data_IF_729719410074
#
_entry.id   IF_729719410074
#
_cell.length_a   1.000
_cell.length_b   1.000
_cell.length_c   1.000
_cell.angle_alpha   90.00
_cell.angle_beta   90.00
_cell.angle_gamma   90.00
#
_symmetry.space_group_name_H-M   'P 1'
#
loop_
_entity.id
_entity.type
_entity.pdbx_description
1 polymer ?
#
# COMPACT_ATOMS: atom_id res chain seq x y z
N UNK A 1 -8.41 -34.60 19.09
CA UNK A 1 -7.67 -34.09 18.25
C UNK A 1 -7.47 -32.65 17.89
N UNK A 2 -6.30 -31.66 17.84
CA UNK A 2 -6.02 -30.87 17.44
C UNK A 2 -6.47 -30.60 16.21
N UNK A 3 -7.34 -29.35 15.92
CA UNK A 3 -7.67 -28.79 14.38
C UNK A 3 -6.15 -27.66 14.34
N UNK A 4 -5.46 -28.54 13.60
CA UNK A 4 -4.25 -27.62 13.20
C UNK A 4 -4.95 -26.65 12.29
N UNK A 5 -4.71 -25.42 12.72
CA UNK A 5 -5.00 -24.20 12.07
C UNK A 5 -3.70 -24.30 10.69
N UNK A 6 -4.59 -24.28 9.58
CA UNK A 6 -4.01 -23.72 8.23
C UNK A 6 -2.96 -22.70 8.92
N UNK A 7 -2.14 -22.44 7.94
CA UNK A 7 -1.44 -21.41 8.15
C UNK A 7 -1.55 -20.41 7.11
N UNK A 8 -1.37 -18.98 7.63
CA UNK A 8 -2.44 -17.82 7.05
C UNK A 8 -1.98 -17.48 5.82
N UNK A 9 -1.54 -18.35 4.99
CA UNK A 9 -0.67 -18.15 3.95
C UNK A 9 -1.80 -19.49 2.35
N UNK A 10 -2.88 -20.30 2.95
CA UNK A 10 -3.43 -20.74 2.65
C UNK A 10 -5.44 -20.77 3.20
N UNK A 11 -5.27 -19.47 3.60
CA UNK A 11 -7.19 -19.22 3.87
C UNK A 11 -7.56 -18.68 2.62
N UNK A 12 -7.28 -19.23 1.56
CA UNK A 12 -8.54 -19.24 0.03
C UNK A 12 -9.66 -18.57 0.26
N UNK A 13 -9.50 -17.07 -0.23
CA UNK A 13 -10.77 -16.37 -0.93
C UNK A 13 -11.90 -17.40 -1.63
N UNK A 14 -11.94 -18.59 -0.91
CA UNK A 14 -13.20 -19.32 -1.43
C UNK A 14 -14.16 -18.98 -2.01
N UNK A 15 -15.05 -17.61 -1.63
CA UNK A 15 -16.35 -16.82 -2.16
C UNK A 15 -15.49 -16.35 -3.77
N UNK A 16 -14.41 -15.87 -3.48
CA UNK A 16 -13.69 -15.19 -5.18
C UNK A 16 -13.32 -16.18 -5.94
N UNK A 17 -13.15 -17.31 -5.79
CA UNK A 17 -12.45 -18.48 -5.59
C UNK A 17 -13.77 -19.68 -6.84
N UNK A 18 -14.52 -19.12 -6.16
CA UNK A 18 -16.10 -20.26 -6.90
C UNK A 18 -16.43 -18.77 -7.91
N UNK A 19 -16.87 -17.75 -6.84
CA UNK A 19 -16.56 -16.62 -8.40
C UNK A 19 -16.31 -16.05 -9.71
N UNK A 20 -14.99 -16.72 -9.66
CA UNK A 20 -14.28 -17.04 -11.00
C UNK A 20 -14.77 -17.97 -11.66
N UNK A 21 -14.73 -19.22 -11.25
CA UNK A 21 -14.83 -20.62 -11.49
C UNK A 21 -16.55 -20.33 -12.14
N UNK A 22 -17.59 -19.60 -11.99
CA UNK A 22 -18.79 -19.65 -12.53
C UNK A 22 -18.41 -18.16 -13.36
N UNK A 23 -17.77 -16.74 -13.08
CA UNK A 23 -18.19 -15.86 -14.60
C UNK A 23 -16.91 -16.14 -15.10
N UNK A 24 -15.99 -16.69 -15.13
CA UNK A 24 -14.85 -16.52 -16.15
C UNK A 24 -15.42 -17.40 -17.51
N UNK A 25 -16.68 -18.32 -17.55
CA UNK A 25 -16.59 -19.02 -19.06
C UNK A 25 -18.09 -18.80 -19.25
N UNK A 26 -18.92 -17.69 -18.84
CA UNK A 26 -19.45 -16.88 -19.41
C UNK A 26 -19.01 -16.06 -20.00
N UNK A 27 -18.12 -15.28 -19.36
CA UNK A 27 -16.62 -13.98 -20.16
C UNK A 27 -16.42 -14.61 -21.52
N UNK A 28 -16.27 -15.88 -21.42
CA UNK A 28 -15.45 -16.49 -22.24
C UNK A 28 -16.65 -17.12 -23.52
N UNK A 29 -17.54 -17.47 -23.32
CA UNK A 29 -19.12 -17.20 -23.93
C UNK A 29 -19.17 -16.27 -24.77
N UNK A 30 -19.44 -14.99 -23.77
CA UNK A 30 -19.68 -13.66 -24.65
C UNK A 30 -18.25 -13.55 -25.84
N UNK A 31 -17.52 -13.46 -25.27
CA UNK A 31 -16.39 -12.81 -25.97
C UNK A 31 -16.63 -12.57 -27.91
N UNK A 32 -17.17 -14.06 -28.29
CA UNK A 32 -17.28 -13.96 -29.41
C UNK A 32 -18.05 -13.02 -29.97
N UNK A 33 -19.03 -12.42 -29.57
CA UNK A 33 -20.21 -11.57 -29.94
C UNK A 33 -19.75 -9.96 -30.09
N UNK A 34 -20.81 -9.33 -30.41
CA UNK A 34 -20.63 -7.64 -30.62
C UNK A 34 -20.86 -6.71 -29.00
N UNK A 35 -20.32 -5.80 -29.04
CA UNK A 35 -20.24 -5.02 -27.96
C UNK A 35 -21.32 -4.96 -27.06
N UNK A 36 -22.92 -5.07 -28.08
CA UNK A 36 -24.18 -4.56 -27.70
C UNK A 36 -24.87 -6.16 -26.99
N UNK A 37 -24.15 -6.99 -27.23
CA UNK A 37 -24.57 -8.49 -26.90
C UNK A 37 -23.85 -9.11 -25.82
N UNK A 38 -22.71 -8.56 -25.75
CA UNK A 38 -21.88 -8.77 -24.26
C UNK A 38 -22.35 -8.15 -23.45
N UNK A 39 -22.79 -6.50 -23.57
CA UNK A 39 -23.30 -5.66 -22.47
C UNK A 39 -24.73 -6.37 -21.99
N UNK A 40 -25.83 -7.13 -22.72
CA UNK A 40 -27.16 -7.19 -22.65
C UNK A 40 -27.37 -8.67 -22.79
N UNK A 41 -26.38 -9.46 -22.91
CA UNK A 41 -26.49 -10.66 -23.15
C UNK A 41 -26.94 -11.44 -24.56
N UNK A 42 -27.07 -12.56 -25.17
CA UNK A 42 -27.75 -13.22 -26.65
C UNK A 42 -28.52 -14.37 -26.07
N UNK A 43 -30.39 -13.50 -25.91
CA UNK A 43 -31.55 -14.49 -25.76
C UNK A 43 -31.61 -15.99 -26.13
N UNK A 44 -31.22 -15.92 -27.13
CA UNK A 44 -31.06 -17.36 -27.70
C UNK A 44 -29.88 -18.16 -28.02
N UNK A 45 -29.27 -17.97 -26.88
CA UNK A 45 -28.20 -18.73 -26.40
C UNK A 45 -28.15 -18.53 -25.02
N UNK A 46 -28.92 -18.11 -24.46
CA UNK A 46 -29.18 -18.01 -22.67
C UNK A 46 -27.94 -17.45 -21.84
N UNK A 47 -27.22 -16.77 -22.65
CA UNK A 47 -25.94 -16.12 -22.27
C UNK A 47 -26.48 -14.66 -21.54
N UNK A 48 -26.15 -14.57 -19.99
CA UNK A 48 -26.39 -13.38 -19.49
C UNK A 48 -25.59 -12.70 -19.90
N UNK A 49 -25.41 -11.32 -20.47
CA UNK A 49 -24.98 -10.05 -20.35
C UNK A 49 -24.13 -9.68 -18.93
N UNK A 50 -23.25 -9.10 -19.22
CA UNK A 50 -21.79 -8.22 -18.09
C UNK A 50 -23.01 -7.47 -17.12
N UNK A 51 -23.53 -6.77 -17.88
CA UNK A 51 -24.47 -5.88 -16.64
C UNK A 51 -25.74 -6.45 -15.68
N UNK A 52 -25.93 -7.47 -16.24
CA UNK A 52 -26.80 -8.59 -15.46
C UNK A 52 -26.36 -9.16 -14.57
N UNK A 53 -25.27 -9.60 -14.77
CA UNK A 53 -23.88 -10.51 -14.29
C UNK A 53 -23.81 -9.96 -12.65
N UNK A 54 -23.02 -8.46 -13.55
CA UNK A 54 -23.04 -7.89 -12.16
C UNK A 54 -24.15 -7.58 -11.51
N UNK A 55 -25.63 -7.23 -11.94
CA UNK A 55 -26.37 -6.80 -10.92
C UNK A 55 -26.80 -8.04 -9.74
N UNK A 56 -26.42 -9.21 -10.74
CA UNK A 56 -26.52 -10.67 -9.75
C UNK A 56 -25.45 -10.81 -8.48
N UNK A 57 -24.33 -10.64 -9.73
CA UNK A 57 -23.06 -10.26 -8.23
C UNK A 57 -23.44 -9.21 -7.21
N UNK A 58 -23.72 -8.38 -7.57
CA UNK A 58 -23.78 -7.24 -6.33
C UNK A 58 -24.91 -7.71 -5.26
N UNK A 59 -26.23 -8.33 -5.29
CA UNK A 59 -26.87 -8.92 -4.53
C UNK A 59 -25.89 -10.17 -3.84
N UNK A 60 -25.22 -11.17 -4.21
CA UNK A 60 -24.39 -12.23 -3.66
C UNK A 60 -23.95 -11.35 -2.80
N UNK A 61 -23.12 -10.29 -3.12
CA UNK A 61 -21.95 -9.81 -2.30
C UNK A 61 -22.55 -9.19 -1.20
N UNK A 62 -23.70 -8.68 -1.52
CA UNK A 62 -24.72 -7.90 0.32
C UNK A 62 -25.11 -8.97 0.39
N UNK A 63 -25.21 -10.25 -0.18
CA UNK A 63 -26.11 -11.66 1.13
C UNK A 63 -24.93 -12.24 1.93
N UNK A 64 -23.43 -12.48 1.04
CA UNK A 64 -22.23 -12.92 1.85
C UNK A 64 -21.90 -12.03 2.61
N UNK A 65 -21.75 -10.66 2.35
CA UNK A 65 -21.45 -10.03 3.58
C UNK A 65 -22.24 -8.31 3.73
N UNK A 66 -23.04 -9.06 4.28
CA UNK A 66 -24.24 -8.07 4.64
C UNK A 66 -23.45 -6.86 5.59
N UNK A 67 -24.18 -5.28 5.50
CA UNK A 67 -23.72 -4.39 6.91
C UNK A 67 -25.25 -4.21 7.26
N UNK A 68 -25.13 -4.32 8.66
CA UNK A 68 -25.62 -4.82 9.73
C UNK A 68 -26.10 -2.99 10.39
N UNK A 69 -25.72 -2.21 10.05
CA UNK A 69 -25.56 -0.61 10.32
C UNK A 69 -26.93 -0.28 9.45
N UNK A 70 -27.57 0.68 10.03
CA UNK A 70 -29.06 1.44 9.05
C UNK A 70 -28.59 2.07 7.73
N UNK A 71 -30.00 1.44 7.15
CA UNK A 71 -29.64 1.84 4.99
C UNK A 71 -28.89 3.43 5.15
N UNK A 72 -28.89 4.23 5.81
CA UNK A 72 -28.67 5.35 5.98
C UNK A 72 -26.53 5.49 6.33
N UNK A 73 -26.10 4.44 6.95
CA UNK A 73 -25.03 4.52 7.17
C UNK A 73 -23.90 3.39 6.79
N UNK A 74 -25.10 2.52 5.83
CA UNK A 74 -24.22 1.08 5.54
C UNK A 74 -23.01 1.98 3.99
N UNK A 75 -21.66 1.15 4.31
CA UNK A 75 -20.82 1.27 3.45
C UNK A 75 -20.50 -0.14 2.35
N UNK A 76 -20.73 -1.18 3.01
CA UNK A 76 -20.33 -2.42 2.53
C UNK A 76 -18.87 -2.40 2.26
N UNK A 77 -18.05 -1.65 3.35
CA UNK A 77 -16.92 -2.14 3.11
C UNK A 77 -15.92 -3.38 2.85
N UNK A 78 -16.68 -4.82 3.40
CA UNK A 78 -16.40 -5.70 3.17
C UNK A 78 -16.81 -6.31 1.54
N UNK A 79 -18.29 -5.74 1.33
CA UNK A 79 -18.13 -6.11 -0.19
C UNK A 79 -17.09 -5.57 -1.43
N UNK A 80 -17.01 -4.47 -1.02
CA UNK A 80 -16.08 -3.59 -1.71
C UNK A 80 -14.94 -3.84 -1.94
N UNK A 81 -14.02 -4.42 -1.05
CA UNK A 81 -12.97 -4.75 -0.88
C UNK A 81 -13.13 -6.73 -1.81
N UNK A 82 -13.91 -7.08 -1.81
CA UNK A 82 -14.62 -9.15 -2.49
C UNK A 82 -14.53 -8.39 -3.79
N UNK A 83 -15.17 -6.85 -4.87
CA UNK A 83 -15.50 -6.73 -6.02
C UNK A 83 -13.71 -6.06 -5.94
N UNK A 84 -13.22 -6.04 -5.85
CA UNK A 84 -11.45 -5.47 -5.60
C UNK A 84 -10.65 -7.17 -5.96
N UNK A 85 -10.98 -7.82 -5.06
CA UNK A 85 -10.46 -8.81 -5.22
C UNK A 85 -10.74 -10.08 -6.31
N UNK A 86 -12.11 -9.82 -6.63
CA UNK A 86 -12.72 -10.86 -7.97
C UNK A 86 -11.78 -10.15 -9.17
N UNK A 87 -12.26 -8.58 -9.27
CA UNK A 87 -11.55 -7.85 -10.20
C UNK A 87 -10.21 -8.93 -10.89
N UNK A 88 -9.33 -8.92 -9.93
CA UNK A 88 -8.06 -9.01 -9.65
C UNK A 88 -8.34 -10.34 -10.49
N UNK A 89 -8.16 -11.34 -9.55
CA UNK A 89 -8.64 -12.72 -9.54
C UNK A 89 -8.81 -13.21 -11.18
N UNK A 90 -9.89 -12.56 -11.98
CA UNK A 90 -10.94 -12.59 -12.98
C UNK A 90 -9.75 -12.47 -14.29
N UNK A 91 -8.83 -11.22 -14.03
CA UNK A 91 -7.79 -10.77 -15.13
C UNK A 91 -6.92 -12.00 -14.61
N UNK A 92 -6.37 -11.91 -13.71
CA UNK A 92 -5.48 -13.27 -13.63
C UNK A 92 -5.87 -14.70 -14.39
N UNK A 93 -7.06 -15.24 -13.75
CA UNK A 93 -7.51 -16.46 -14.35
C UNK A 93 -7.83 -16.10 -16.06
N UNK A 94 -8.07 -15.29 -16.40
CA UNK A 94 -8.61 -14.96 -18.05
C UNK A 94 -6.63 -15.16 -18.65
N UNK A 95 -5.41 -14.91 -18.21
CA UNK A 95 -4.68 -15.15 -18.44
C UNK A 95 -3.81 -16.54 -18.74
N UNK A 96 -4.64 -17.50 -17.56
CA UNK A 96 -3.84 -18.61 -17.33
C UNK A 96 -4.99 -19.64 -17.76
N UNK A 97 -6.34 -19.72 -17.27
CA UNK A 97 -7.09 -20.64 -17.19
C UNK A 97 -7.99 -20.60 -18.77
N UNK A 98 -8.24 -19.73 -19.36
CA UNK A 98 -9.07 -19.69 -20.88
C UNK A 98 -8.90 -21.07 -21.56
N UNK A 99 -9.74 -20.97 -22.20
CA UNK A 99 -9.63 -22.62 -23.08
C UNK A 99 -9.12 -21.93 -24.69
N UNK A 100 -9.55 -20.92 -25.14
CA UNK A 100 -8.63 -20.07 -26.12
C UNK A 100 -8.18 -19.02 -25.68
N UNK A 101 -6.64 -18.87 -25.88
CA UNK A 101 -6.05 -17.57 -25.36
C UNK A 101 -6.28 -16.45 -26.26
N UNK A 102 -7.04 -16.93 -27.89
CA UNK A 102 -7.70 -15.50 -28.49
C UNK A 102 -8.32 -14.54 -27.83
N UNK A 103 -9.01 -15.49 -26.63
CA UNK A 103 -9.87 -14.76 -26.25
C UNK A 103 -9.49 -13.94 -24.82
N UNK A 104 -8.49 -13.64 -24.67
CA UNK A 104 -7.88 -12.99 -23.68
C UNK A 104 -8.31 -11.60 -23.57
N UNK A 105 -8.16 -10.99 -24.99
CA UNK A 105 -8.31 -9.20 -24.49
C UNK A 105 -9.50 -9.17 -24.59
N UNK A 106 -10.80 -9.86 -25.65
CA UNK A 106 -11.95 -9.62 -25.39
C UNK A 106 -12.55 -9.84 -23.85
N UNK A 107 -12.03 -10.93 -22.83
CA UNK A 107 -12.18 -11.36 -21.88
C UNK A 107 -11.75 -10.18 -20.84
N UNK A 108 -10.80 -9.74 -21.23
CA UNK A 108 -10.26 -8.76 -20.60
C UNK A 108 -11.21 -7.02 -20.34
N UNK A 109 -11.48 -6.94 -21.85
CA UNK A 109 -12.39 -6.49 -22.05
C UNK A 109 -14.21 -6.43 -21.33
N UNK A 110 -14.44 -7.31 -21.36
CA UNK A 110 -15.60 -7.94 -20.86
C UNK A 110 -15.13 -7.75 -18.90
N UNK A 111 -14.46 -8.01 -18.16
CA UNK A 111 -13.66 -8.14 -16.98
C UNK A 111 -13.94 -6.62 -16.45
N UNK A 112 -13.34 -5.79 -17.37
CA UNK A 112 -13.69 -4.37 -17.12
C UNK A 112 -14.71 -3.89 -17.01
N UNK A 113 -15.47 -3.55 -18.12
CA UNK A 113 -16.72 -3.42 -17.88
C UNK A 113 -18.27 -4.22 -17.01
N UNK A 114 -17.97 -5.51 -16.51
CA UNK A 114 -18.72 -5.71 -15.52
C UNK A 114 -18.12 -5.50 -14.03
N UNK A 115 -16.89 -5.15 -13.81
CA UNK A 115 -16.22 -4.57 -12.69
C UNK A 115 -16.95 -3.08 -13.09
N UNK A 116 -17.06 -2.50 -13.72
CA UNK A 116 -17.48 -1.04 -13.47
C UNK A 116 -18.83 -1.15 -13.32
N UNK A 117 -19.35 -1.87 -14.03
CA UNK A 117 -20.94 -1.90 -13.63
C UNK A 117 -21.43 -2.56 -12.01
N UNK A 118 -20.58 -3.49 -12.01
CA UNK A 118 -20.48 -3.61 -10.28
C UNK A 118 -19.93 -2.46 -9.43
N UNK A 119 -19.34 -2.05 -9.58
CA UNK A 119 -18.48 -1.25 -8.78
C UNK A 119 -20.11 -0.10 -9.11
N UNK A 120 -20.43 0.41 -9.95
CA UNK A 120 -21.34 1.51 -10.01
C UNK A 120 -22.87 1.07 -8.79
N UNK A 121 -22.97 -0.55 -8.72
CA UNK A 121 -24.29 -0.94 -7.83
C UNK A 121 -23.48 -0.77 -6.43
N UNK A 122 -22.11 -0.11 -5.90
CA UNK A 122 -22.04 0.25 -4.62
C UNK A 122 -21.37 2.32 -4.72
N UNK A 123 -21.70 2.86 -5.46
CA UNK A 123 -20.83 4.07 -5.49
C UNK A 123 -21.63 4.67 -4.73
N UNK A 124 -22.71 4.57 -4.26
CA UNK A 124 -23.23 5.77 -3.04
C UNK A 124 -22.91 5.29 -1.69
N UNK A 125 -22.25 3.66 -1.68
CA UNK A 125 -21.67 3.48 -0.05
C UNK A 125 -20.58 4.11 -0.35
N UNK A 126 -19.31 4.09 -1.54
CA UNK A 126 -18.20 4.24 -1.27
C UNK A 126 -17.91 5.56 -1.19
N UNK A 127 -19.11 6.72 -1.75
CA UNK A 127 -19.11 7.75 -1.36
C UNK A 127 -19.10 8.30 0.09
N UNK A 128 -20.17 7.60 0.47
CA UNK A 128 -20.01 7.61 1.93
C UNK A 128 -19.07 7.64 2.97
N UNK A 129 -18.40 6.52 1.80
CA UNK A 129 -17.10 5.82 2.83
C UNK A 129 -16.19 6.83 2.93
N UNK A 130 -16.04 7.23 2.05
CA UNK A 130 -15.10 8.51 1.97
C UNK A 130 -15.09 9.83 2.07
N UNK A 131 -16.66 9.84 2.53
CA UNK A 131 -16.83 11.39 2.62
C UNK A 131 -16.50 11.26 4.72
N UNK A 132 -16.84 10.52 5.32
CA UNK A 132 -16.73 9.81 6.25
C UNK A 132 -15.21 10.04 6.97
N UNK A 133 -14.27 9.40 5.98
CA UNK A 133 -12.98 9.16 5.92
C UNK A 133 -12.33 10.64 5.86
N UNK A 134 -12.75 11.72 5.21
CA UNK A 134 -12.65 12.82 4.96
C UNK A 134 -12.96 13.92 6.10
N UNK A 135 -14.10 13.76 7.32
CA UNK A 135 -14.86 14.17 8.06
C UNK A 135 -13.22 13.78 9.10
N UNK A 136 -13.62 12.39 9.33
CA UNK A 136 -12.33 11.97 10.47
C UNK A 136 -11.20 12.45 10.39
N UNK A 137 -10.50 12.41 9.20
CA UNK A 137 -9.26 13.07 8.38
C UNK A 137 -9.50 14.60 9.08
N UNK A 138 -10.46 15.16 9.02
CA UNK A 138 -10.17 16.90 9.10
C UNK A 138 -10.22 16.78 10.57
N UNK A 139 -11.17 16.48 11.65
CA UNK A 139 -11.23 16.15 12.81
C UNK A 139 -9.97 15.86 13.51
N UNK A 140 -9.22 14.58 12.89
CA UNK A 140 -7.79 14.14 13.58
C UNK A 140 -6.96 15.58 13.50
N UNK A 141 -6.69 16.46 12.43
CA UNK A 141 -5.70 17.04 12.33
C UNK A 141 -6.12 18.73 12.85
N UNK A 142 -7.48 18.67 13.65
CA UNK A 142 -7.91 19.79 14.46
C UNK A 142 -6.30 19.57 15.74
N UNK A 143 -6.04 21.28 15.93
CA UNK A 143 -5.19 21.33 16.94
C UNK A 143 -5.23 20.47 18.34
N UNK A 144 -6.64 20.63 18.79
CA UNK A 144 -6.90 19.73 19.63
C UNK A 144 -6.77 18.89 20.26
N UNK A 145 -7.01 17.60 18.93
CA UNK A 145 -6.55 16.61 18.74
C UNK A 145 -5.14 15.54 17.83
N UNK A 146 -4.41 16.75 17.83
CA UNK A 146 -3.01 16.48 17.44
C UNK A 146 -2.25 15.70 18.76
N UNK A 147 -1.57 14.37 17.99
CA UNK A 147 -0.62 13.67 18.66
C UNK A 147 0.39 14.04 18.63
N UNK A 148 1.44 14.17 20.46
CA UNK A 148 2.64 14.74 20.54
C UNK A 148 3.30 12.95 20.37
N UNK A 149 4.51 13.29 19.75
CA UNK A 149 5.08 12.08 19.15
C UNK A 149 6.85 12.47 19.45
N UNK A 150 7.47 11.46 20.25
CA UNK A 150 8.41 11.40 20.79
C UNK A 150 9.77 10.29 20.36
N UNK A 151 10.29 11.21 19.29
CA UNK A 151 11.31 9.70 18.58
C UNK A 151 12.57 9.48 19.57
N UNK A 152 12.71 9.89 20.47
CA UNK A 152 13.78 9.92 21.77
C UNK A 152 14.31 8.58 21.42
N UNK A 153 13.79 7.71 22.32
CA UNK A 153 14.22 6.22 22.72
C UNK A 153 14.12 5.21 21.47
N UNK A 154 13.20 5.69 20.10
CA UNK A 154 13.32 4.77 18.98
C UNK A 154 14.06 5.36 17.85
N UNK A 155 14.96 6.48 18.13
CA UNK A 155 15.95 6.71 17.34
C UNK A 155 17.30 6.31 18.02
N UNK A 156 17.62 6.34 18.97
CA UNK A 156 18.49 5.86 19.62
C UNK A 156 18.54 4.43 19.97
N UNK A 157 17.44 3.34 19.78
CA UNK A 157 17.08 2.41 19.63
C UNK A 157 17.45 2.32 17.92
N UNK A 158 17.17 2.80 17.35
CA UNK A 158 17.69 2.27 15.80
C UNK A 158 18.73 2.52 15.51
N UNK A 159 19.69 3.56 15.94
CA UNK A 159 20.96 3.32 15.83
C UNK A 159 22.29 2.65 16.74
N UNK A 160 21.75 2.50 17.66
CA UNK A 160 21.96 1.14 18.15
C UNK A 160 21.91 -0.10 17.14
N UNK A 161 20.74 -0.36 17.08
CA UNK A 161 20.60 -2.03 16.26
C UNK A 161 21.31 -1.48 14.53
N UNK A 162 21.63 -0.33 13.97
CA UNK A 162 22.34 -0.47 12.98
C UNK A 162 23.92 -0.02 13.18
N UNK A 163 24.22 -0.08 14.34
CA UNK A 163 25.97 0.55 14.43
C UNK A 163 26.45 -0.98 15.15
N UNK A 164 25.38 -1.95 15.49
CA UNK A 164 25.44 -3.13 15.74
C UNK A 164 25.84 -4.02 14.80
N UNK A 165 24.78 -4.07 13.72
CA UNK A 165 25.32 -5.34 12.87
C UNK A 165 26.73 -4.01 12.29
N UNK A 166 27.16 -3.30 12.53
CA UNK A 166 28.28 -2.57 11.40
C UNK A 166 29.40 -3.19 12.16
N UNK A 167 29.12 -3.50 13.22
CA UNK A 167 29.80 -4.20 14.43
C UNK A 167 30.13 -5.92 14.17
N UNK A 168 29.47 -6.31 12.97
CA UNK A 168 29.49 -7.84 13.03
C UNK A 168 28.46 -8.37 13.95
N UNK A 169 27.83 -7.22 15.05
CA UNK A 169 27.35 -8.05 15.85
C UNK A 169 26.05 -8.35 15.36
N UNK A 170 24.65 -9.58 16.09
CA UNK A 170 23.63 -9.80 15.69
C UNK A 170 22.50 -9.15 16.04
N UNK A 171 21.84 -9.19 14.78
CA UNK A 171 20.66 -8.46 15.52
C UNK A 171 18.98 -8.83 14.59
N UNK A 172 17.78 -8.91 15.48
CA UNK A 172 16.92 -8.90 14.65
C UNK A 172 16.58 -8.20 13.47
N UNK A 173 16.68 -8.53 12.43
CA UNK A 173 16.23 -8.15 11.41
C UNK A 173 14.90 -7.52 11.10
N UNK A 174 14.12 -7.82 11.87
CA UNK A 174 12.73 -6.97 12.02
C UNK A 174 12.91 -5.70 12.64
N UNK A 175 13.92 -4.73 13.58
CA UNK A 175 14.61 -3.87 14.05
C UNK A 175 15.26 -3.19 13.55
N UNK A 176 16.03 -3.99 12.55
CA UNK A 176 17.05 -3.28 11.29
C UNK A 176 15.97 -2.09 10.27
N UNK A 177 14.75 -3.28 9.75
CA UNK A 177 13.81 -2.81 9.04
C UNK A 177 12.79 -2.06 9.23
N UNK A 178 12.87 -1.74 10.66
CA UNK A 178 12.26 -0.77 11.26
C UNK A 178 13.22 0.76 11.54
N UNK A 179 14.09 0.21 11.72
CA UNK A 179 15.48 1.31 12.10
C UNK A 179 15.53 2.30 10.29
N UNK A 180 15.49 1.48 9.47
CA UNK A 180 16.41 1.64 8.05
C UNK A 180 14.65 2.98 7.58
N UNK A 181 13.00 2.01 8.11
CA UNK A 181 11.57 3.02 7.88
C UNK A 181 11.94 4.39 8.48
N UNK A 182 12.31 4.25 9.94
CA UNK A 182 12.32 5.09 10.70
C UNK A 182 13.51 6.33 10.30
N UNK A 183 14.40 6.01 10.38
CA UNK A 183 15.64 6.79 9.00
C UNK A 183 15.76 7.43 8.13
N UNK A 184 14.73 6.84 7.08
CA UNK A 184 14.06 7.19 5.94
C UNK A 184 13.07 7.78 5.37
N UNK A 185 12.03 7.37 6.25
CA UNK A 185 10.52 7.02 5.84
C UNK A 185 10.41 6.29 4.57
N UNK A 186 11.07 5.65 4.26
CA UNK A 186 10.56 4.64 3.46
C UNK A 186 9.44 3.74 3.53
N UNK A 187 8.74 2.94 2.40
CA UNK A 187 7.68 2.09 2.60
C UNK A 187 8.07 1.33 2.80
N UNK A 188 7.46 0.13 3.13
CA UNK A 188 7.92 -1.39 4.18
C UNK A 188 8.33 -1.92 2.22
N UNK A 189 7.28 -1.48 1.23
CA UNK A 189 7.74 -2.36 -0.01
C UNK A 189 8.66 -1.73 -0.68
N UNK A 190 9.61 -0.66 -0.75
CA UNK A 190 10.99 -0.07 -1.15
C UNK A 190 12.01 -0.63 -0.06
N UNK A 191 12.22 -0.80 1.19
CA UNK A 191 12.36 -1.30 1.97
C UNK A 191 13.25 -2.25 1.72
N UNK A 192 11.89 -3.06 1.64
CA UNK A 192 12.11 -4.75 0.88
C UNK A 192 12.29 -4.92 -0.65
N UNK A 193 12.29 -4.24 -1.02
CA UNK A 193 12.63 -4.61 -2.39
C UNK A 193 13.17 -3.54 -3.58
N UNK A 194 12.98 -2.26 -3.71
CA UNK A 194 13.16 -1.37 -4.68
C UNK A 194 14.19 -0.34 -4.18
N UNK A 195 14.57 0.02 -3.31
CA UNK A 195 15.04 0.61 -2.25
C UNK A 195 16.94 0.50 -2.53
N UNK A 196 17.44 1.30 -2.88
CA UNK A 196 18.85 1.86 -3.46
C UNK A 196 19.23 3.42 -2.96
N UNK A 197 20.28 3.08 -1.79
CA UNK A 197 21.31 4.38 -1.40
C UNK A 197 22.13 4.63 -1.81
N UNK A 198 22.59 5.57 -2.01
CA UNK A 198 24.10 5.70 -1.97
C UNK A 198 24.49 7.18 -1.35
N UNK A 199 25.24 7.28 -0.41
CA UNK A 199 25.63 8.21 0.64
C UNK A 199 25.88 9.46 -0.50
N UNK A 200 25.72 10.71 0.52
CA UNK A 200 25.70 11.77 -0.04
C UNK A 200 26.87 12.51 1.04
N UNK A 201 26.01 13.00 2.04
CA UNK A 201 26.90 13.18 3.22
C UNK A 201 26.73 12.88 4.69
N UNK A 202 27.11 13.01 6.17
CA UNK A 202 26.58 12.24 7.38
C UNK A 202 25.27 12.03 7.00
N UNK A 203 24.18 12.89 7.05
CA UNK A 203 22.67 13.10 7.20
C UNK A 203 21.70 12.69 5.65
N UNK A 204 22.49 12.61 4.40
CA UNK A 204 21.75 12.94 2.94
C UNK A 204 22.18 11.46 2.38
N UNK A 205 21.35 10.82 1.64
CA UNK A 205 21.27 10.11 0.22
C UNK A 205 20.87 10.15 -1.08
N UNK A 206 21.25 9.69 -1.66
CA UNK A 206 20.71 9.68 -2.75
C UNK A 206 19.87 8.68 -2.89
N UNK A 207 17.97 8.66 -2.97
CA UNK A 207 17.39 7.45 -3.19
C UNK A 207 16.84 7.33 -4.37
N UNK A 208 16.75 5.69 -4.86
CA UNK A 208 16.16 5.22 -6.49
C UNK A 208 15.43 4.39 -5.37
N UNK A 209 14.20 3.87 -6.53
CA UNK A 209 13.30 3.12 -6.16
C UNK A 209 11.47 3.18 -6.09
N UNK A 210 11.32 4.31 -6.42
CA UNK A 210 9.82 4.75 -5.52
C UNK A 210 8.85 3.88 -6.36
N UNK A 211 8.09 3.08 -5.67
CA UNK A 211 7.27 2.28 -5.61
C UNK A 211 5.80 3.24 -5.92
N UNK A 212 5.37 4.18 -5.99
CA UNK A 212 4.14 4.69 -5.64
C UNK A 212 4.31 5.97 -6.65
N UNK A 213 3.19 5.48 -7.91
CA UNK A 213 3.57 6.30 -9.20
C UNK A 213 4.11 5.33 -10.22
N UNK A 214 5.13 4.22 -9.51
CA UNK A 214 5.75 3.12 -11.02
C UNK A 214 5.22 3.50 -12.52
N UNK A 215 4.00 3.72 -12.32
CA UNK A 215 3.67 3.82 -14.07
C UNK A 215 3.70 4.57 -14.64
N UNK A 216 3.57 6.01 -14.26
CA UNK A 216 4.09 7.32 -14.39
C UNK A 216 5.68 7.50 -14.77
N UNK A 217 5.91 8.03 -15.99
CA UNK A 217 6.73 8.68 -16.58
C UNK A 217 7.21 9.90 -17.04
N UNK A 218 8.20 10.50 -16.28
CA UNK A 218 8.73 12.01 -15.85
C UNK A 218 9.49 11.90 -17.66
N UNK A 219 9.35 13.30 -18.20
CA UNK A 219 10.80 13.57 -19.47
C UNK A 219 11.28 13.97 -18.67
N UNK A 220 12.82 13.79 -18.81
CA UNK A 220 14.15 14.23 -18.94
C UNK A 220 14.69 14.38 -20.12
N UNK A 221 14.14 15.58 -20.59
CA UNK A 221 14.89 16.14 -22.24
C UNK A 221 13.56 14.90 -22.75
N UNK A 222 14.16 14.47 -24.28
CA UNK A 222 13.68 13.73 -25.26
C UNK A 222 13.42 12.47 -24.72
N UNK A 223 13.34 11.95 -23.23
CA UNK A 223 13.30 10.18 -22.99
C UNK A 223 12.13 10.55 -21.59
N UNK A 224 11.36 9.35 -21.65
CA UNK A 224 10.31 9.13 -20.82
C UNK A 224 11.32 8.41 -19.99
N UNK A 225 11.68 8.57 -18.66
CA UNK A 225 12.31 7.56 -17.77
C UNK A 225 10.67 7.61 -16.47
N UNK A 226 10.85 6.12 -15.64
CA UNK A 226 9.87 5.45 -14.80
C UNK A 226 10.44 6.30 -13.93
N UNK A 227 9.73 6.72 -12.77
CA UNK A 227 9.97 7.32 -11.46
C UNK A 227 10.48 6.64 -10.65
N UNK A 228 10.26 5.52 -11.19
CA UNK A 228 10.98 4.48 -10.29
C UNK A 228 12.24 4.86 -10.42
N UNK A 229 13.14 4.99 -11.67
CA UNK A 229 14.29 5.04 -11.74
C UNK A 229 15.00 6.23 -11.66
N UNK A 230 14.27 6.95 -11.19
CA UNK A 230 14.76 8.34 -11.02
C UNK A 230 15.47 8.74 -9.79
N UNK A 231 16.55 9.09 -9.26
CA UNK A 231 17.34 9.24 -8.36
C UNK A 231 16.62 10.43 -7.54
N UNK A 232 16.22 11.10 -6.71
CA UNK A 232 16.57 12.28 -5.88
C UNK A 232 17.10 12.14 -4.03
N UNK A 233 17.49 13.50 -3.59
CA UNK A 233 18.01 13.51 -2.47
C UNK A 233 16.65 13.28 -1.32
N UNK A 234 17.48 12.74 -0.30
CA UNK A 234 16.63 12.52 0.89
C UNK A 234 17.38 13.01 2.22
N UNK A 235 17.07 13.38 3.21
CA UNK A 235 18.10 13.35 4.18
C UNK A 235 17.45 12.11 4.86
N UNK A 236 18.48 11.92 6.05
CA UNK A 236 18.41 10.43 7.18
C UNK A 236 18.07 11.32 8.31
N UNK A 237 17.60 10.70 9.58
CA UNK A 237 17.56 10.87 10.76
C UNK A 237 18.86 10.31 11.41
N UNK A 238 19.29 9.15 10.76
CA UNK A 238 20.62 8.59 11.30
C UNK A 238 21.58 8.49 10.23
N UNK A 239 22.71 8.49 10.53
CA UNK A 239 24.25 9.02 9.88
C UNK A 239 23.58 7.92 8.64
N UNK A 240 24.04 8.55 7.43
CA UNK A 240 23.78 7.90 6.25
C UNK A 240 24.85 6.82 6.01
N UNK A 241 25.59 6.34 6.16
CA UNK A 241 26.93 5.06 6.36
C UNK A 241 25.64 4.32 6.72
N UNK A 242 25.30 4.12 8.40
CA UNK A 242 24.75 3.11 9.11
C UNK A 242 23.61 2.70 8.08
N UNK A 243 22.63 3.35 7.23
CA UNK A 243 21.63 3.66 6.98
C UNK A 243 21.44 2.15 5.56
N UNK A 244 22.63 3.28 4.79
CA UNK A 244 23.60 2.29 3.86
C UNK A 244 23.86 0.93 3.71
N UNK A 245 24.32 0.69 5.14
CA UNK A 245 24.71 -0.66 5.28
C UNK A 245 23.95 -1.61 5.81
N UNK A 246 23.22 -0.51 6.65
CA UNK A 246 21.79 -1.64 7.42
C UNK A 246 21.00 -2.20 6.16
N UNK A 247 20.56 -1.26 4.99
CA UNK A 247 20.23 -1.69 4.03
C UNK A 247 20.74 -2.90 2.92
N UNK A 248 21.87 -3.08 2.64
CA UNK A 248 22.77 -3.78 2.50
C UNK A 248 22.57 -5.30 3.16
N UNK A 249 22.75 -5.17 4.68
CA UNK A 249 22.60 -6.09 5.52
C UNK A 249 21.29 -6.98 5.64
N UNK A 250 20.20 -6.03 5.20
CA UNK A 250 18.80 -7.01 4.90
C UNK A 250 18.86 -7.60 3.83
N UNK A 251 19.64 -6.91 2.72
CA UNK A 251 19.74 -7.75 1.40
C UNK A 251 20.80 -9.14 1.43
N UNK A 252 21.86 -9.14 1.99
CA UNK A 252 22.56 -10.55 2.67
C UNK A 252 21.82 -11.58 3.25
N UNK A 253 21.00 -10.70 4.26
CA UNK A 253 20.21 -11.56 5.32
C UNK A 253 19.04 -12.77 4.69
N UNK A 254 18.78 -11.90 2.81
CA UNK A 254 17.42 -12.54 2.38
C UNK A 254 16.21 -11.68 2.79
N UNK A 255 16.45 -10.51 3.34
CA UNK A 255 14.69 -10.07 3.97
C UNK A 255 14.51 -8.80 2.64
N UNK A 256 15.03 -9.29 1.60
CA UNK A 256 14.99 -7.96 0.48
C UNK A 256 14.61 -9.02 -0.60
N UNK A 257 13.51 -8.57 -1.59
CA UNK A 257 13.28 -9.61 -2.84
C UNK A 257 13.99 -8.75 -4.21
N UNK A 258 14.41 -9.60 -5.13
CA UNK A 258 14.53 -9.19 -6.32
C UNK A 258 13.85 -8.03 -7.03
N UNK A 259 14.50 -6.79 -7.47
CA UNK A 259 14.24 -5.64 -7.59
C UNK A 259 12.47 -5.98 -8.57
N UNK A 260 12.68 -6.88 -9.84
CA UNK A 260 11.44 -7.24 -10.86
C UNK A 260 10.48 -7.70 -10.16
N UNK A 261 10.55 -8.22 -8.63
CA UNK A 261 9.15 -9.03 -8.01
C UNK A 261 7.81 -8.31 -7.61
N UNK A 262 6.42 -8.93 -7.32
CA UNK A 262 5.21 -7.67 -7.18
C UNK A 262 5.70 -7.19 -6.11
N UNK A 263 5.63 -6.03 -6.08
CA UNK A 263 5.55 -5.22 -4.60
C UNK A 263 4.63 -5.82 -3.27
N UNK A 264 3.32 -6.19 -3.76
CA UNK A 264 2.46 -6.78 -2.72
C UNK A 264 2.91 -8.44 -2.26
N UNK A 265 3.72 -9.07 -2.80
CA UNK A 265 4.65 -9.94 -2.04
C UNK A 265 5.29 -9.83 -0.58
N UNK A 266 5.74 -8.41 -0.78
CA UNK A 266 6.11 -7.87 0.22
C UNK A 266 5.44 -7.59 1.44
N UNK A 267 4.20 -7.05 1.16
CA UNK A 267 3.01 -6.42 2.24
C UNK A 267 2.20 -8.30 2.51
N UNK A 268 2.34 -9.21 1.55
CA UNK A 268 1.65 -10.45 2.47
C UNK A 268 3.25 -11.04 3.18
N UNK A 269 4.40 -11.08 2.99
CA UNK A 269 5.50 -11.82 3.60
C UNK A 269 5.88 -11.45 5.09
N UNK A 270 5.94 -9.53 4.90
CA UNK A 270 6.37 -9.20 5.81
C UNK A 270 5.79 -8.15 6.64
N UNK A 271 4.37 -7.47 6.32
CA UNK A 271 3.26 -6.81 6.99
C UNK A 271 3.20 -7.34 8.41
N UNK A 272 2.89 -8.58 8.34
CA UNK A 272 2.14 -8.80 9.60
C UNK A 272 3.16 -9.16 10.76
N UNK A 273 4.28 -9.68 10.13
CA UNK A 273 5.45 -9.39 11.43
C UNK A 273 6.04 -8.35 12.01
N UNK A 274 6.12 -7.60 10.97
CA UNK A 274 7.00 -6.09 10.95
C UNK A 274 5.33 -5.01 11.76
N UNK A 275 4.44 -5.06 11.64
CA UNK A 275 3.46 -4.20 12.23
C UNK A 275 3.34 -5.11 13.84
N UNK A 276 3.54 -6.60 13.89
CA UNK A 276 3.94 -6.92 15.25
C UNK A 276 4.96 -6.34 16.10
N UNK A 277 6.60 -6.64 15.47
CA UNK A 277 7.35 -5.69 15.90
C UNK A 277 7.78 -4.13 16.01
N UNK A 278 6.56 -2.97 15.46
CA UNK A 278 6.58 -1.69 15.40
C UNK A 278 5.80 -1.26 16.92
N UNK A 279 4.94 -2.69 17.33
CA UNK A 279 4.51 -2.31 18.95
C UNK A 279 5.52 -2.13 19.46
N UNK A 280 7.00 -2.36 19.91
CA UNK A 280 7.66 -2.29 20.54
C UNK A 280 8.35 -0.94 20.43
N UNK A 281 7.95 0.06 19.29
CA UNK A 281 8.62 1.24 19.49
C UNK A 281 7.50 2.14 20.20
N UNK A 282 8.28 2.89 20.43
CA UNK A 282 7.26 4.08 21.18
C UNK A 282 7.03 5.32 20.82
N UNK A 283 7.32 5.88 19.77
CA UNK A 283 7.24 6.99 18.87
C UNK A 283 5.29 7.23 19.12
N UNK A 284 4.12 6.53 18.85
CA UNK A 284 3.01 6.78 18.74
C UNK A 284 2.28 6.04 20.02
N UNK A 285 0.88 6.33 20.33
CA UNK A 285 0.32 5.44 21.08
C UNK A 285 0.02 4.34 20.93
N UNK A 286 0.31 3.25 21.54
CA UNK A 286 0.16 1.98 21.15
C UNK A 286 -1.06 1.39 20.61
N UNK A 287 -2.10 1.66 20.05
CA UNK A 287 -3.02 1.54 19.18
C UNK A 287 -3.07 2.14 17.94
N UNK A 288 -1.94 2.80 17.86
CA UNK A 288 -1.66 3.66 16.50
C UNK A 288 -0.47 3.04 16.08
N UNK A 289 0.43 2.27 16.59
CA UNK A 289 2.17 1.54 15.97
C UNK A 289 1.65 1.00 15.00
N UNK A 290 2.12 1.20 13.81
CA UNK A 290 2.30 0.05 12.48
C UNK A 290 3.50 1.17 11.92
N UNK A 291 3.90 0.24 10.97
CA UNK A 291 4.86 -0.19 10.25
C UNK A 291 5.43 1.79 8.96
N UNK A 292 3.99 1.40 8.41
CA UNK A 292 3.55 2.61 7.38
C UNK A 292 3.38 4.17 8.39
N UNK A 293 3.57 4.20 9.86
CA UNK A 293 3.65 5.38 10.83
C UNK A 293 5.22 5.87 10.88
N UNK A 294 5.89 5.22 10.71
CA UNK A 294 7.26 5.76 10.82
C UNK A 294 7.88 6.64 9.45
N UNK A 295 7.30 6.71 8.54
CA UNK A 295 7.03 7.71 7.29
C UNK A 295 6.73 8.95 7.75
N UNK A 296 5.60 8.86 8.98
CA UNK A 296 4.97 9.88 9.46
C UNK A 296 5.94 10.84 10.56
N UNK A 297 6.23 10.15 11.22
CA UNK A 297 8.07 10.34 12.37
C UNK A 297 9.00 11.11 11.67
N UNK A 298 9.44 10.36 10.61
CA UNK A 298 10.44 10.76 9.79
C UNK A 298 10.18 11.96 9.32
N UNK A 299 8.83 12.16 8.67
CA UNK A 299 8.95 13.78 7.62
C UNK A 299 8.57 14.81 9.27
N UNK A 300 7.87 14.51 10.24
CA UNK A 300 7.98 15.39 11.07
C UNK A 300 9.28 15.87 11.99
N UNK A 301 10.08 15.12 11.85
CA UNK A 301 11.27 15.56 12.19
C UNK A 301 12.22 15.77 11.57
N UNK A 302 12.55 15.09 9.93
CA UNK A 302 12.68 15.81 8.68
C UNK A 302 12.80 17.63 8.61
N UNK A 303 11.29 17.65 8.83
CA UNK A 303 10.71 19.24 9.19
C UNK A 303 11.54 19.84 9.81
N UNK A 304 11.31 19.45 11.42
CA UNK A 304 12.51 20.00 12.26
C UNK A 304 13.33 20.27 12.54
N UNK A 305 14.17 19.36 11.73
CA UNK A 305 16.10 19.42 11.25
C UNK A 305 15.91 20.11 9.51
N UNK A 306 14.98 20.82 9.40
CA UNK A 306 15.29 21.58 8.20
C UNK A 306 15.16 23.10 8.72
N UNK A 307 14.27 23.26 9.39
CA UNK A 307 14.36 24.53 10.19
C UNK A 307 13.91 25.81 9.72
N UNK A 308 13.15 25.09 8.11
CA UNK A 308 13.02 26.77 7.36
C UNK A 308 11.61 26.49 7.02
N UNK A 309 11.42 24.90 7.18
CA UNK A 309 9.85 25.17 6.63
C UNK A 309 8.92 24.90 7.72
N UNK A 310 8.03 25.65 7.18
CA UNK A 310 6.11 25.54 7.96
C UNK A 310 5.71 24.04 8.56
N UNK A 311 5.63 23.68 9.82
CA UNK A 311 5.23 22.56 10.60
C UNK A 311 4.07 22.71 10.15
N UNK A 312 3.31 23.20 9.42
CA UNK A 312 1.78 22.82 8.80
C UNK A 312 1.59 23.15 7.10
N UNK A 313 2.56 24.28 6.62
CA UNK A 313 2.54 24.19 5.34
C UNK A 313 3.59 23.94 3.93
N UNK A 314 3.72 21.79 4.71
CA UNK A 314 5.10 21.36 4.27
C UNK A 314 4.50 20.42 3.13
N UNK A 315 3.62 20.84 2.17
CA UNK A 315 3.05 20.20 0.98
C UNK A 315 4.30 19.85 -0.23
N UNK A 316 5.15 20.75 -0.80
CA UNK A 316 5.57 20.33 -1.24
C UNK A 316 7.64 20.06 -0.51
N UNK A 317 7.66 20.02 0.42
CA UNK A 317 8.80 19.44 1.04
C UNK A 317 8.74 18.28 1.54
N UNK A 318 7.20 17.73 1.17
CA UNK A 318 7.13 16.22 1.75
C UNK A 318 6.95 15.90 0.04
N UNK A 319 6.22 16.76 -0.52
CA UNK A 319 6.73 15.64 -2.33
C UNK A 319 7.94 15.51 -2.46
N UNK A 320 8.72 16.34 -2.41
CA UNK A 320 10.71 16.14 -2.18
C UNK A 320 11.07 15.35 -1.61
N UNK A 321 10.75 15.37 -0.90
CA UNK A 321 11.56 14.27 0.17
C UNK A 321 10.92 12.76 0.32
N UNK A 322 9.58 12.86 0.25
CA UNK A 322 9.11 11.84 -0.25
C UNK A 322 8.48 10.96 -1.43
N UNK A 323 8.96 11.26 -2.57
CA UNK A 323 8.63 11.24 -3.41
C UNK A 323 6.52 10.66 -3.91
N UNK A 324 6.16 11.57 -3.10
CA UNK A 324 4.84 11.09 -3.08
C UNK A 324 3.40 12.68 -3.67
N UNK A 325 3.01 12.47 -4.50
CA UNK A 325 2.52 13.30 -5.04
C UNK A 325 0.54 13.42 -4.65
N UNK A 326 0.55 12.61 -3.49
CA UNK A 326 -0.80 12.53 -2.98
C UNK A 326 -0.52 12.91 -1.40
N UNK A 327 -1.44 14.56 -2.20
CA UNK A 327 -1.62 15.56 -0.94
C UNK A 327 -2.99 14.77 0.07
N UNK A 328 -3.71 14.20 -0.13
CA UNK A 328 -4.51 13.49 0.77
C UNK A 328 -3.88 12.97 2.32
N UNK A 329 -2.86 11.88 1.52
CA UNK A 329 -1.87 10.94 2.29
C UNK A 329 -0.91 12.29 3.28
N UNK A 330 -0.18 12.94 2.28
CA UNK A 330 0.52 14.24 2.90
C UNK A 330 -0.06 14.63 4.17
N UNK A 331 -1.07 15.24 3.87
CA UNK A 331 -1.69 15.93 4.89
C UNK A 331 -2.43 15.35 6.60
N UNK A 332 -2.47 14.09 6.14
CA UNK A 332 -2.80 13.22 7.40
C UNK A 332 -1.90 12.96 7.99
N UNK A 333 -0.62 13.44 8.16
CA UNK A 333 0.68 13.37 8.56
C UNK A 333 0.53 14.93 9.80
N UNK A 334 -0.25 15.80 9.39
CA UNK A 334 -0.70 17.35 9.98
C UNK A 334 -1.00 16.56 11.41
N UNK A 335 -1.48 15.37 11.99
CA UNK A 335 -2.03 15.40 12.85
C UNK A 335 -0.99 14.84 13.84
N UNK A 336 0.43 14.56 13.30
CA UNK A 336 1.51 14.22 14.51
C UNK A 336 2.33 15.54 14.47
N UNK A 337 2.92 15.85 15.75
CA UNK A 337 3.54 17.08 16.62
C UNK A 337 4.99 16.61 17.23
N UNK A 338 6.09 17.34 16.64
CA UNK A 338 7.20 16.56 17.66
C UNK A 338 7.32 17.24 19.15
N UNK A 339 7.40 16.12 19.94
CA UNK A 339 6.86 16.84 21.57
C UNK A 339 8.54 17.74 22.06
N UNK A 340 8.17 19.11 21.84
CA UNK A 340 9.28 19.68 22.84
C UNK A 340 10.74 18.81 23.52
N UNK A 341 12.32 19.17 22.88
CA UNK A 341 13.12 18.50 23.51
C UNK A 341 13.14 17.40 22.66
N UNK A 342 12.13 16.46 22.07
CA UNK A 342 12.46 15.45 21.39
C UNK A 342 13.47 15.26 20.61
N UNK A 343 14.83 13.87 20.71
CA UNK A 343 15.63 14.34 19.50
C UNK A 343 15.03 13.94 17.99
N UNK A 344 15.50 14.05 17.43
CA UNK A 344 15.26 14.29 15.40
C UNK A 344 16.15 14.04 14.76
N UNK A 345 17.27 13.96 15.27
CA UNK A 345 18.50 13.64 14.12
C UNK A 345 19.94 12.57 15.09
N UNK A 346 20.18 11.75 14.86
CA UNK A 346 21.50 11.40 15.69
C UNK A 346 22.47 11.00 14.96
#
# INVERSE_FOLDING_TARGET
>A
MSRELKASEDLENTYVAERVAYLLPQFEALAPYKLNQRKKGVPNEDLLGWERLAAIEAKNLKINYPDERPEDEKEYGTALRQITALKKALKFAAKTDLKDRALVNPVNTIITHFGEALSYQFASYKERQNSRYRDTVKERRQKENRIYIDLTNSLKFAHNVLTDIKNDEDANWLDVSCAIALATGRRMAEVHLSASFEQIDEYTVTFKGQLKGKNRRVRLGDKAVSVRDLPFKIPTLISADLVCFGLQWLDDKGKRFEPDEDPERVNRRFSKTLNEACKSWDIFPADERTYHKFRAAYLRAAIVNDGNVDPYDFIDFAKDVLGDDDEATINAYKRYEIKPGSLTRI
#
